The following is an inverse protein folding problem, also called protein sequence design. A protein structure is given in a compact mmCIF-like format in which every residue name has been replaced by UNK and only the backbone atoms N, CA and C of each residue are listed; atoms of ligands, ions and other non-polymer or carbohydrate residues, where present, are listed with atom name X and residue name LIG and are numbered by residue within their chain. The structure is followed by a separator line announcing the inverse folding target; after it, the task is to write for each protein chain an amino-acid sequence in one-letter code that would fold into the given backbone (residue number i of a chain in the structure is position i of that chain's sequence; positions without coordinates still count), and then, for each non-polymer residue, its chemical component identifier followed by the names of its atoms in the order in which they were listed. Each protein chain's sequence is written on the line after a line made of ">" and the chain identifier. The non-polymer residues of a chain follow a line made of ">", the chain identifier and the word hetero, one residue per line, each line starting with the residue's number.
data_IF_003483232212
#
_entry.id   IF_003483232212
#
_cell.length_a   1.000
_cell.length_b   1.000
_cell.length_c   1.000
_cell.angle_alpha   90.00
_cell.angle_beta   90.00
_cell.angle_gamma   90.00
#
_symmetry.space_group_name_H-M   'P 1'
#
loop_
_entity.id
_entity.type
_entity.pdbx_description
1 polymer ?
#
# COMPACT_ATOMS: atom_id res chain seq x y z
N UNK A 1 12.53 -29.22 -3.58
CA UNK A 1 12.54 -27.83 -2.42
C UNK A 1 10.89 -28.24 -2.26
N UNK A 2 10.74 -27.31 -1.16
CA UNK A 2 9.02 -27.46 -0.58
C UNK A 2 8.32 -26.35 -1.58
N UNK A 3 8.27 -25.67 -2.39
CA UNK A 3 8.11 -24.74 -3.28
C UNK A 3 7.87 -25.81 -4.73
N UNK A 4 8.69 -26.56 -5.37
CA UNK A 4 8.36 -26.98 -6.04
C UNK A 4 7.01 -28.20 -6.00
N UNK A 5 7.28 -29.00 -5.05
CA UNK A 5 5.93 -30.41 -4.30
C UNK A 5 4.83 -28.91 -3.85
N UNK A 6 4.55 -27.77 -3.76
CA UNK A 6 3.44 -27.02 -3.96
C UNK A 6 2.93 -26.92 -5.20
N UNK A 7 3.39 -26.77 -6.07
CA UNK A 7 3.52 -26.79 -8.40
C UNK A 7 2.95 -28.07 -8.61
N UNK A 8 3.46 -29.02 -7.89
CA UNK A 8 2.28 -30.46 -8.31
C UNK A 8 1.40 -30.94 -7.37
N UNK A 9 1.01 -30.04 -6.47
CA UNK A 9 -0.08 -30.56 -5.46
C UNK A 9 -1.03 -29.43 -6.14
N UNK A 10 -1.50 -28.00 -6.86
CA UNK A 10 -2.13 -27.04 -7.22
C UNK A 10 -3.80 -27.51 -7.51
N UNK A 11 -3.96 -28.94 -7.86
CA UNK A 11 -5.44 -29.65 -7.63
C UNK A 11 -5.84 -30.10 -6.41
N UNK A 12 -5.41 -29.59 -5.59
CA UNK A 12 -6.00 -29.91 -4.30
C UNK A 12 -6.30 -28.30 -3.19
N UNK A 13 -6.45 -27.55 -3.90
CA UNK A 13 -6.46 -26.26 -2.66
C UNK A 13 -7.43 -25.83 -3.63
N UNK A 14 -8.39 -24.77 -3.06
CA UNK A 14 -9.43 -24.09 -3.41
C UNK A 14 -9.46 -22.52 -2.70
N UNK A 15 -8.38 -22.60 -1.62
CA UNK A 15 -7.86 -21.11 -0.96
C UNK A 15 -6.39 -20.65 -1.73
N UNK A 16 -6.28 -19.44 -1.89
CA UNK A 16 -5.40 -19.35 -2.08
C UNK A 16 -4.82 -17.54 -1.38
N UNK A 17 -3.88 -18.13 -0.70
CA UNK A 17 -3.36 -16.23 0.11
C UNK A 17 -2.00 -15.53 -0.89
N UNK A 18 -2.37 -14.36 -0.79
CA UNK A 18 -1.47 -14.01 -1.32
C UNK A 18 -0.36 -12.97 -0.39
N UNK A 19 0.54 -13.52 -0.37
CA UNK A 19 1.54 -12.95 1.17
C UNK A 19 2.58 -11.91 0.95
N UNK A 20 1.97 -11.21 -0.40
CA UNK A 20 3.48 -11.06 -1.41
C UNK A 20 3.29 -9.10 -1.37
N UNK A 21 3.92 -8.73 -2.37
CA UNK A 21 3.77 -7.35 -2.78
C UNK A 21 2.75 -7.04 -3.77
N UNK A 22 1.90 -6.14 -3.78
CA UNK A 22 0.54 -5.81 -4.83
C UNK A 22 1.32 -6.26 -6.62
N UNK A 23 2.14 -5.93 -6.78
CA UNK A 23 2.57 -5.94 -8.00
C UNK A 23 3.16 -7.36 -8.66
N UNK A 24 3.14 -8.15 -7.72
CA UNK A 24 3.50 -9.56 -7.64
C UNK A 24 2.52 -10.24 -7.86
N UNK A 25 0.97 -9.74 -7.44
CA UNK A 25 -0.37 -10.55 -7.80
C UNK A 25 -0.81 -11.06 -8.79
N UNK A 26 -0.59 -10.56 -10.01
CA UNK A 26 -1.05 -11.13 -11.55
C UNK A 26 0.01 -11.74 -12.29
N UNK A 27 1.29 -11.59 -11.61
CA UNK A 27 2.47 -12.73 -12.15
C UNK A 27 2.18 -14.00 -11.76
N UNK A 28 1.99 -13.61 -9.99
CA UNK A 28 1.84 -14.81 -9.01
C UNK A 28 0.68 -15.64 -10.12
N UNK A 29 -0.64 -15.44 -10.24
CA UNK A 29 -1.98 -15.93 -10.48
C UNK A 29 -1.82 -16.27 -12.09
N UNK A 30 -1.14 -15.37 -12.88
CA UNK A 30 -1.06 -16.49 -14.20
C UNK A 30 0.08 -17.51 -14.38
N UNK A 31 1.05 -17.66 -12.80
CA UNK A 31 1.48 -19.07 -13.38
C UNK A 31 0.32 -20.33 -13.44
N UNK A 32 -0.25 -19.64 -12.81
CA UNK A 32 -1.39 -20.93 -12.22
C UNK A 32 -2.32 -21.40 -12.93
N UNK A 33 -2.16 -23.04 -13.76
CA UNK A 33 -3.31 -23.43 -14.51
C UNK A 33 -4.66 -22.54 -14.60
N UNK A 34 -5.22 -22.61 -15.93
CA UNK A 34 -6.77 -22.32 -15.86
C UNK A 34 -7.57 -23.03 -15.37
N UNK A 35 -7.09 -24.00 -15.49
CA UNK A 35 -7.91 -25.27 -14.72
C UNK A 35 -8.14 -25.25 -12.60
N UNK A 36 -6.70 -24.87 -12.24
CA UNK A 36 -6.79 -24.61 -11.08
C UNK A 36 -7.38 -23.22 -10.72
N UNK A 37 -6.82 -21.70 -11.36
CA UNK A 37 -7.95 -21.05 -11.57
C UNK A 37 -9.34 -21.01 -11.24
N UNK A 38 -9.78 -22.18 -12.19
CA UNK A 38 -11.03 -22.24 -12.42
C UNK A 38 -11.75 -23.13 -11.04
N UNK A 39 -11.20 -23.80 -10.65
CA UNK A 39 -11.27 -24.36 -9.17
C UNK A 39 -11.67 -23.10 -7.67
N UNK A 40 -10.33 -22.26 -7.67
CA UNK A 40 -10.06 -21.24 -6.29
C UNK A 40 -11.64 -21.10 -6.07
N UNK A 41 -12.13 -20.99 -4.73
CA UNK A 41 -13.35 -20.16 -4.11
C UNK A 41 -12.60 -19.33 -3.91
N UNK A 42 -11.27 -18.86 -2.95
CA UNK A 42 -11.48 -17.92 -2.08
C UNK A 42 -9.52 -17.19 -2.69
N UNK A 43 -9.79 -15.97 -3.09
CA UNK A 43 -8.15 -15.14 -3.18
C UNK A 43 -7.95 -14.55 -1.49
N UNK A 44 -7.02 -14.66 -0.93
CA UNK A 44 -6.99 -13.75 0.32
C UNK A 44 -5.97 -12.82 -0.48
N UNK A 45 -5.79 -11.57 0.07
CA UNK A 45 -5.01 -10.63 -0.48
C UNK A 45 -4.31 -9.94 0.69
N UNK A 46 -3.44 -10.40 1.57
CA UNK A 46 -2.83 -9.93 2.73
C UNK A 46 -2.18 -8.46 2.52
N UNK A 47 -1.28 -7.82 1.46
CA UNK A 47 -1.01 -6.76 1.60
C UNK A 47 -1.52 -6.33 0.26
N UNK A 48 -3.09 -5.97 0.03
CA UNK A 48 -2.92 -5.09 -1.00
C UNK A 48 -2.79 -3.48 -1.11
N UNK A 49 -3.22 -2.81 -2.37
CA UNK A 49 -3.04 -1.60 -2.48
C UNK A 49 -4.24 -1.33 -3.01
N UNK A 50 -4.71 -0.25 -3.04
CA UNK A 50 -6.01 0.36 -3.72
C UNK A 50 -6.47 -0.15 -5.04
N UNK A 51 -6.97 -1.14 -5.20
CA UNK A 51 -7.84 -1.26 -6.37
C UNK A 51 -7.19 -2.99 -6.84
N UNK A 52 -6.44 -3.39 -5.82
CA UNK A 52 -6.22 -5.20 -5.81
C UNK A 52 -6.58 -5.83 -5.93
N UNK A 53 -8.48 -5.92 -5.24
CA UNK A 53 -9.31 -6.54 -5.92
C UNK A 53 -9.99 -6.69 -6.90
N UNK A 54 -9.71 -5.38 -7.85
CA UNK A 54 -10.15 -5.02 -8.75
C UNK A 54 -9.53 -6.13 -10.31
N UNK A 55 -8.21 -5.62 -9.79
CA UNK A 55 -6.99 -6.58 -10.79
C UNK A 55 -7.47 -8.39 -10.55
N UNK A 56 -7.44 -8.67 -9.26
CA UNK A 56 -8.21 -10.22 -9.26
C UNK A 56 -9.63 -10.72 -9.70
N UNK A 57 -10.47 -9.94 -9.18
CA UNK A 57 -11.59 -10.17 -10.11
C UNK A 57 -11.53 -9.98 -11.50
N UNK A 58 -10.60 -9.17 -12.34
CA UNK A 58 -10.82 -9.14 -13.92
C UNK A 58 -9.97 -10.23 -14.22
N UNK A 59 -8.97 -10.60 -13.43
CA UNK A 59 -8.02 -12.18 -14.01
C UNK A 59 -9.15 -13.17 -13.93
N UNK A 60 -9.72 -13.10 -12.86
CA UNK A 60 -10.50 -14.17 -12.42
C UNK A 60 -11.53 -14.61 -13.31
N UNK A 61 -12.31 -12.90 -13.90
CA UNK A 61 -13.40 -13.05 -14.61
C UNK A 61 -12.85 -13.40 -16.35
N UNK A 62 -11.89 -13.28 -16.97
CA UNK A 62 -11.85 -13.85 -17.88
C UNK A 62 -10.59 -15.04 -17.89
N UNK A 63 -11.18 -15.95 -17.37
CA UNK A 63 -11.05 -17.30 -16.72
C UNK A 63 -12.75 -17.95 -16.28
N UNK A 64 -13.16 -17.29 -16.59
CA UNK A 64 -14.75 -17.56 -16.01
C UNK A 64 -14.87 -18.08 -14.31
N UNK A 65 -13.75 -17.47 -13.22
CA UNK A 65 -14.03 -17.97 -12.42
C UNK A 65 -14.64 -17.16 -11.21
N UNK A 66 -15.50 -17.35 -10.24
CA UNK A 66 -16.37 -17.00 -9.12
C UNK A 66 -15.81 -16.63 -7.97
N UNK A 67 -14.78 -17.07 -8.02
CA UNK A 67 -14.14 -17.17 -6.75
C UNK A 67 -14.20 -15.78 -6.01
N UNK A 68 -14.43 -15.64 -4.45
CA UNK A 68 -13.88 -15.20 -3.65
C UNK A 68 -13.42 -14.06 -3.35
N UNK A 69 -12.67 -13.01 -3.81
CA UNK A 69 -11.50 -12.26 -3.11
C UNK A 69 -11.80 -11.41 -1.96
N UNK A 70 -10.91 -11.77 -1.23
CA UNK A 70 -11.13 -11.03 0.43
C UNK A 70 -9.68 -9.91 0.57
N UNK A 71 -9.74 -9.02 0.40
CA UNK A 71 -8.35 -8.32 1.10
C UNK A 71 -8.21 -7.29 2.36
N UNK A 72 -7.00 -7.82 3.07
CA UNK A 72 -7.14 -7.19 4.67
C UNK A 72 -6.52 -5.66 4.02
N UNK A 73 -6.26 -4.88 4.91
CA UNK A 73 -6.11 -3.26 4.72
C UNK A 73 -4.72 -3.18 4.49
N UNK A 74 -3.61 -4.34 5.43
CA UNK A 74 -2.61 -4.44 5.55
C UNK A 74 -1.77 -5.83 6.08
N UNK A 75 -0.54 -6.56 6.11
CA UNK A 75 0.15 -7.36 7.02
C UNK A 75 -0.10 -7.09 8.30
N UNK A 76 -0.17 -7.97 8.94
CA UNK A 76 -0.16 -8.32 10.58
C UNK A 76 0.75 -7.58 11.84
N UNK A 77 1.91 -8.06 10.80
CA UNK A 77 2.88 -7.10 11.74
C UNK A 77 4.08 -7.36 10.59
N UNK A 78 5.27 -6.46 11.61
CA UNK A 78 6.71 -6.00 10.98
C UNK A 78 7.57 -7.27 11.23
N UNK A 79 7.48 -8.02 10.21
CA UNK A 79 8.25 -9.41 9.88
C UNK A 79 9.37 -9.20 9.64
N UNK A 80 10.54 -9.72 9.87
CA UNK A 80 12.12 -9.67 9.74
C UNK A 80 12.64 -11.51 9.66
N UNK A 81 13.70 -11.50 8.60
CA UNK A 81 14.08 -12.79 8.86
C UNK A 81 15.19 -12.56 9.68
N UNK A 82 14.84 -14.01 10.99
CA UNK A 82 15.49 -13.85 12.29
C UNK A 82 16.58 -14.25 12.15
N UNK A 83 17.53 -14.57 10.97
CA UNK A 83 18.73 -15.24 10.75
C UNK A 83 18.93 -15.36 9.23
N UNK A 84 19.73 -14.35 8.49
CA UNK A 84 20.35 -15.05 7.47
C UNK A 84 20.43 -16.40 6.75
N UNK A 85 20.91 -17.13 7.74
CA UNK A 85 21.45 -18.70 7.60
C UNK A 85 20.30 -19.54 7.76
N UNK A 86 19.22 -18.48 8.42
CA UNK A 86 17.67 -19.34 8.37
C UNK A 86 16.81 -18.77 7.88
N UNK A 87 16.66 -18.32 6.68
CA UNK A 87 15.80 -17.79 5.68
C UNK A 87 14.42 -18.10 5.99
N UNK A 88 13.98 -19.37 6.23
CA UNK A 88 12.99 -19.45 6.55
C UNK A 88 12.38 -19.35 8.78
N UNK A 89 13.33 -18.99 8.99
CA UNK A 89 12.93 -18.56 10.38
C UNK A 89 12.83 -16.77 10.74
N UNK A 90 11.46 -16.34 11.04
CA UNK A 90 11.09 -15.21 11.44
C UNK A 90 10.36 -14.86 12.35
N UNK A 91 10.96 -13.49 12.28
CA UNK A 91 10.75 -12.73 13.91
C UNK A 91 9.91 -11.44 13.06
N UNK A 92 8.47 -11.59 14.35
CA UNK A 92 7.26 -10.45 14.16
C UNK A 92 7.52 -9.45 15.28
N UNK A 93 8.15 -8.62 15.01
CA UNK A 93 8.65 -7.69 16.10
C UNK A 93 7.79 -6.92 16.86
N UNK A 94 6.21 -6.59 15.73
CA UNK A 94 5.43 -5.51 16.57
C UNK A 94 3.89 -6.30 15.66
N UNK A 95 2.87 -6.41 16.43
CA UNK A 95 1.75 -7.16 15.65
C UNK A 95 1.13 -6.19 15.74
N UNK A 96 0.06 -5.71 14.69
CA UNK A 96 -1.06 -4.50 14.81
C UNK A 96 -2.05 -5.03 15.67
N UNK A 97 -2.52 -3.99 16.48
CA UNK A 97 -3.16 -4.54 17.20
C UNK A 97 -5.04 -4.50 16.39
N UNK A 98 -5.14 -3.28 15.56
CA UNK A 98 -6.09 -3.77 14.61
C UNK A 98 -5.44 -3.83 12.88
N UNK A 99 -7.07 -4.38 12.24
CA UNK A 99 -6.88 -4.70 10.78
C UNK A 99 -8.28 -4.59 10.21
N UNK A 100 -8.20 -4.21 9.25
CA UNK A 100 -9.80 -3.95 8.25
C UNK A 100 -9.40 -5.07 7.29
N UNK A 101 -10.63 -5.85 7.24
CA UNK A 101 -10.90 -6.67 6.44
C UNK A 101 -12.12 -6.58 5.16
N UNK A 102 -12.26 -6.77 3.85
CA UNK A 102 -13.81 -6.96 3.69
C UNK A 102 -13.55 -7.57 2.34
N UNK A 103 -14.91 -8.29 1.91
CA UNK A 103 -14.67 -9.28 0.91
C UNK A 103 -16.07 -8.90 -0.05
N UNK A 104 -15.43 -9.65 -1.34
CA UNK A 104 -16.55 -9.77 -2.82
C UNK A 104 -17.58 -10.33 -2.66
N UNK A 105 -18.09 -10.65 -1.29
CA UNK A 105 -19.32 -11.85 -1.03
C UNK A 105 -19.84 -10.78 -0.01
N UNK A 106 -21.38 -10.68 0.46
CA UNK A 106 -21.81 -9.69 1.71
C UNK A 106 -21.96 -10.86 2.84
N UNK A 107 -22.15 -12.08 2.19
CA UNK A 107 -21.99 -13.02 3.63
C UNK A 107 -20.67 -14.05 3.64
N UNK A 108 -19.83 -13.60 3.71
CA UNK A 108 -18.59 -14.32 3.51
C UNK A 108 -18.53 -15.50 4.93
N UNK A 109 -18.34 -16.46 4.68
CA UNK A 109 -18.00 -17.52 5.68
C UNK A 109 -16.48 -17.68 6.08
N UNK A 110 -15.90 -17.01 5.23
CA UNK A 110 -14.59 -17.31 5.05
C UNK A 110 -13.91 -15.45 6.19
N UNK A 111 -14.94 -14.64 6.10
CA UNK A 111 -14.72 -13.50 6.70
C UNK A 111 -15.11 -14.07 8.70
N UNK A 112 -16.02 -14.63 8.75
CA UNK A 112 -16.48 -15.15 9.95
C UNK A 112 -15.23 -15.84 10.78
N UNK A 113 -14.50 -16.99 9.55
CA UNK A 113 -13.47 -17.58 9.79
C UNK A 113 -11.94 -16.83 10.60
N UNK A 114 -11.90 -15.66 9.74
CA UNK A 114 -11.09 -15.01 9.81
C UNK A 114 -11.11 -14.53 10.88
N UNK A 115 -11.97 -13.69 11.10
CA UNK A 115 -12.44 -13.25 12.52
C UNK A 115 -12.15 -13.99 13.39
N UNK A 116 -12.98 -15.20 13.79
CA UNK A 116 -12.79 -16.10 14.68
C UNK A 116 -10.77 -16.25 15.10
N UNK A 117 -10.32 -16.37 14.22
CA UNK A 117 -8.94 -16.34 14.15
C UNK A 117 -8.28 -15.45 14.87
N UNK A 118 -8.30 -14.26 14.51
CA UNK A 118 -7.82 -12.92 14.59
C UNK A 118 -8.11 -12.29 16.09
N UNK A 119 -9.52 -13.06 16.21
CA UNK A 119 -9.77 -12.74 18.25
C UNK A 119 -9.18 -13.28 18.99
N UNK A 120 -8.63 -14.63 18.66
CA UNK A 120 -7.79 -15.55 19.33
C UNK A 120 -6.38 -15.21 19.44
N UNK A 121 -5.78 -14.71 18.29
CA UNK A 121 -4.58 -13.62 18.43
C UNK A 121 -4.75 -12.05 19.09
N UNK A 122 -5.89 -11.93 19.67
CA UNK A 122 -5.62 -10.96 20.17
C UNK A 122 -5.93 -9.61 19.23
N UNK A 123 -6.06 -9.72 18.17
CA UNK A 123 -5.84 -8.94 17.24
C UNK A 123 -7.67 -8.36 16.52
N UNK A 124 -8.07 -7.26 16.90
CA UNK A 124 -8.96 -6.69 16.38
C UNK A 124 -9.06 -6.62 14.85
N UNK A 125 -9.98 -7.48 14.26
CA UNK A 125 -10.48 -7.51 12.90
C UNK A 125 -11.81 -7.05 12.51
N UNK A 126 -12.08 -5.67 12.10
CA UNK A 126 -12.80 -5.25 11.56
C UNK A 126 -13.27 -5.45 10.31
N UNK A 127 -14.50 -5.81 10.09
CA UNK A 127 -14.99 -6.30 8.79
C UNK A 127 -15.68 -5.03 8.04
N UNK A 128 -15.59 -4.69 6.61
CA UNK A 128 -15.91 -3.74 5.92
C UNK A 128 -16.79 -4.51 4.77
N UNK A 129 -17.84 -3.26 4.65
CA UNK A 129 -18.44 -3.76 3.40
C UNK A 129 -18.01 -4.04 2.14
N UNK A 130 -16.73 -3.87 1.85
CA UNK A 130 -16.32 -4.45 0.68
C UNK A 130 -14.75 -4.69 0.48
N UNK A 131 -14.32 -5.31 -0.25
CA UNK A 131 -12.51 -5.23 -0.32
C UNK A 131 -12.04 -3.77 -0.27
N UNK A 132 -12.77 -2.90 -0.95
CA UNK A 132 -12.55 -1.50 -0.84
C UNK A 132 -12.20 -0.56 -0.41
N UNK A 133 -13.24 -1.43 0.81
CA UNK A 133 -13.10 -0.15 1.95
C UNK A 133 -12.13 -1.11 3.03
N UNK A 134 -11.39 -2.16 2.63
CA UNK A 134 -10.38 -2.44 3.73
C UNK A 134 -9.17 -1.89 3.02
N UNK A 135 -9.10 -1.75 1.52
CA UNK A 135 -8.18 -1.58 0.54
C UNK A 135 -7.30 -0.09 1.24
N UNK A 136 -8.25 0.67 1.10
CA UNK A 136 -8.31 2.39 1.74
C UNK A 136 -7.55 2.40 3.25
N UNK A 137 -7.78 1.33 4.43
CA UNK A 137 -7.49 2.10 5.35
C UNK A 137 -6.03 1.36 5.14
N UNK A 138 -5.44 1.67 4.21
CA UNK A 138 -3.95 1.36 4.18
C UNK A 138 -3.26 2.47 4.29
N UNK A 139 -2.52 3.00 5.37
CA UNK A 139 -1.77 4.40 5.32
C UNK A 139 -0.91 4.73 4.99
N UNK A 140 0.11 3.49 4.32
CA UNK A 140 0.98 3.55 2.82
C UNK A 140 0.57 4.22 1.95
N UNK A 141 -0.76 4.25 1.42
CA UNK A 141 -1.34 4.76 0.58
C UNK A 141 -1.32 6.46 0.53
N UNK A 142 -1.48 6.99 1.68
CA UNK A 142 -1.83 8.69 1.51
C UNK A 142 -0.14 9.29 1.77
N UNK A 143 1.02 8.34 2.69
CA UNK A 143 1.94 8.40 3.10
C UNK A 143 3.05 8.70 1.97
N UNK A 144 3.35 7.40 1.82
CA UNK A 144 4.44 6.55 1.33
C UNK A 144 4.69 7.50 0.03
N UNK A 145 3.82 7.81 -1.24
CA UNK A 145 4.41 8.41 -1.80
C UNK A 145 4.84 9.55 -2.04
N UNK A 146 4.25 10.72 -1.47
CA UNK A 146 4.70 11.84 -0.89
C UNK A 146 6.30 12.07 -0.22
N UNK A 147 6.89 10.70 0.54
CA UNK A 147 7.91 10.33 1.49
C UNK A 147 9.31 9.91 0.77
N UNK A 148 8.57 9.25 -0.36
CA UNK A 148 9.36 7.90 -1.03
C UNK A 148 9.57 8.92 -2.64
N UNK A 149 8.89 9.57 -3.21
CA UNK A 149 8.80 10.55 -4.17
C UNK A 149 9.24 11.63 -4.29
N UNK A 150 9.60 12.21 -2.98
CA UNK A 150 9.83 13.91 -3.18
C UNK A 150 11.64 14.01 -3.50
N UNK A 151 12.05 15.43 -3.93
CA UNK A 151 13.22 15.07 -4.81
C UNK A 151 14.51 15.00 -3.54
N UNK A 152 13.98 14.82 -2.01
CA UNK A 152 15.39 14.73 -1.46
C UNK A 152 15.51 13.19 -1.03
N UNK A 153 14.24 12.36 -0.89
CA UNK A 153 13.98 10.89 -0.64
C UNK A 153 15.22 10.31 -2.22
N UNK A 154 14.34 10.71 -3.33
CA UNK A 154 14.66 9.74 -4.44
C UNK A 154 16.14 10.33 -5.18
N UNK A 155 16.97 11.17 -4.85
CA UNK A 155 18.39 11.65 -4.25
C UNK A 155 19.27 10.99 -3.48
N UNK A 156 18.55 10.97 -2.25
CA UNK A 156 18.96 9.67 -1.25
C UNK A 156 18.91 8.02 -1.93
N UNK A 157 18.03 7.84 -2.37
CA UNK A 157 18.05 6.75 -2.39
C UNK A 157 18.38 5.92 -3.92
N UNK A 158 18.81 7.19 -5.14
CA UNK A 158 19.51 6.80 -6.12
C UNK A 158 21.18 7.18 -6.45
N UNK A 159 21.26 8.07 -5.68
CA UNK A 159 23.04 8.94 -5.05
C UNK A 159 23.61 8.38 -4.08
N UNK A 160 22.87 8.37 -2.52
CA UNK A 160 23.39 8.14 -1.70
C UNK A 160 23.31 9.27 -0.67
N UNK A 161 24.31 9.27 0.38
CA UNK A 161 24.04 10.42 1.07
C UNK A 161 25.91 10.16 2.01
N UNK A 162 26.14 11.05 2.06
CA UNK A 162 26.99 11.52 2.78
C UNK A 162 27.06 11.18 4.64
N UNK A 163 26.09 11.38 4.79
CA UNK A 163 25.53 11.73 6.21
C UNK A 163 24.08 10.85 6.75
N UNK A 164 24.22 9.74 7.57
CA UNK A 164 22.76 8.94 8.26
C UNK A 164 21.81 10.18 7.66
N UNK A 165 20.85 9.56 6.78
CA UNK A 165 19.27 10.32 7.04
C UNK A 165 18.42 8.90 7.02
N UNK A 166 16.74 9.93 7.50
CA UNK A 166 16.15 9.02 7.80
C UNK A 166 14.56 9.10 7.17
N UNK A 167 13.68 8.41 7.25
CA UNK A 167 12.62 8.32 6.22
C UNK A 167 11.50 9.17 7.02
N UNK A 168 11.24 8.91 8.31
CA UNK A 168 10.35 10.04 9.43
C UNK A 168 10.61 10.65 9.69
N UNK A 169 12.27 11.20 9.70
CA UNK A 169 12.88 12.12 10.61
C UNK A 169 12.51 13.98 9.76
N UNK A 170 12.53 15.32 10.11
CA UNK A 170 12.20 16.71 10.27
C UNK A 170 13.81 16.63 9.22
N UNK A 171 13.34 17.79 8.09
CA UNK A 171 14.95 18.38 7.85
C UNK A 171 15.95 18.88 7.99
N UNK A 172 17.19 18.70 8.32
CA UNK A 172 17.83 18.02 7.37
C UNK A 172 18.39 16.72 7.85
N UNK A 173 17.38 15.78 8.76
CA UNK A 173 17.83 14.44 8.85
C UNK A 173 17.29 13.78 7.71
N UNK A 174 15.61 13.78 7.66
CA UNK A 174 15.10 13.51 6.90
C UNK A 174 14.34 14.34 5.50
N UNK A 175 13.06 13.77 4.84
CA UNK A 175 12.69 14.19 4.23
C UNK A 175 11.16 15.84 4.48
N UNK A 176 10.79 15.53 6.05
CA UNK A 176 9.70 15.89 6.37
C UNK A 176 10.37 17.81 6.35
N UNK A 177 9.51 18.49 5.53
CA UNK A 177 9.21 19.51 5.55
C UNK A 177 7.55 20.14 5.39
N UNK A 178 7.87 21.64 5.16
CA UNK A 178 6.37 22.11 5.06
C UNK A 178 5.86 21.65 3.55
N UNK A 179 6.91 21.48 2.43
CA UNK A 179 6.37 21.88 1.10
C UNK A 179 6.39 20.04 0.92
N UNK A 180 6.53 18.92 1.74
CA UNK A 180 6.31 18.08 1.63
C UNK A 180 4.82 17.63 2.20
N UNK A 181 4.92 18.08 3.78
CA UNK A 181 3.36 17.83 3.95
C UNK A 181 2.41 18.31 3.20
N UNK A 182 2.49 19.76 2.59
CA UNK A 182 1.82 20.26 1.29
C UNK A 182 0.91 18.97 0.80
N UNK A 183 2.22 18.38 -0.45
CA UNK A 183 2.27 17.62 -1.20
C UNK A 183 1.57 16.17 -0.39
N UNK A 184 1.49 16.00 0.65
CA UNK A 184 1.06 14.68 1.23
C UNK A 184 -0.84 15.51 1.56
N UNK A 185 -0.79 16.53 1.45
CA UNK A 185 -2.28 16.53 1.84
C UNK A 185 -2.73 17.14 0.54
N UNK A 186 -2.50 17.28 -0.72
CA UNK A 186 -2.82 17.71 -2.07
C UNK A 186 -3.15 15.89 -2.26
N UNK A 187 -2.20 14.81 -2.12
CA UNK A 187 -2.48 13.51 -2.97
C UNK A 187 -3.78 13.30 -1.78
N UNK A 188 -3.60 13.37 -0.65
CA UNK A 188 -4.61 12.97 0.31
C UNK A 188 -6.04 13.37 -0.69
N UNK A 189 -6.20 14.95 -0.70
CA UNK A 189 -7.33 15.16 -1.38
C UNK A 189 -7.69 15.14 -2.52
N UNK A 190 -6.98 14.32 -4.09
CA UNK A 190 -7.14 13.44 -5.08
C UNK A 190 -7.41 12.84 -4.89
N UNK A 191 -6.83 11.88 -4.04
CA UNK A 191 -7.79 10.59 -3.41
C UNK A 191 -8.98 10.59 -2.88
N UNK A 192 -9.26 11.51 -1.75
CA UNK A 192 -10.84 11.57 -1.54
C UNK A 192 -11.94 11.80 -2.60
N UNK A 193 -11.16 12.14 -3.45
CA UNK A 193 -12.34 12.61 -4.52
C UNK A 193 -12.25 11.86 -5.86
N UNK A 194 -11.45 10.85 -5.43
CA UNK A 194 -11.25 9.38 -6.53
C UNK A 194 -12.39 8.67 -5.73
N UNK A 195 -12.31 8.47 -4.43
CA UNK A 195 -13.03 7.42 -3.19
C UNK A 195 -14.46 7.90 -3.70
N UNK A 196 -14.87 9.12 -3.94
CA UNK A 196 -15.81 9.87 -3.86
C UNK A 196 -16.88 9.33 -5.49
N UNK A 197 -16.10 9.51 -6.19
CA UNK A 197 -16.70 9.10 -7.74
C UNK A 197 -16.53 7.40 -6.79
N UNK A 198 -16.13 6.35 -6.37
CA UNK A 198 -16.34 5.02 -6.34
C UNK A 198 -17.67 4.69 -5.12
N UNK A 199 -17.97 6.15 -4.68
CA UNK A 199 -19.19 5.76 -3.33
C UNK A 199 -18.89 5.49 -2.25
N UNK A 200 -17.32 5.52 -2.18
CA UNK A 200 -16.91 5.13 -0.80
C UNK A 200 -16.57 6.28 0.29
N UNK A 201 -16.87 5.97 1.35
CA UNK A 201 -16.90 7.05 2.56
C UNK A 201 -15.06 7.78 2.28
N UNK A 202 -15.11 8.74 2.99
CA UNK A 202 -13.64 10.11 3.07
C UNK A 202 -13.23 8.64 4.32
N UNK A 203 -11.69 9.32 3.79
CA UNK A 203 -10.69 8.46 4.82
C UNK A 203 -10.49 10.20 5.87
N UNK A 204 -10.33 10.33 6.86
CA UNK A 204 -9.76 11.35 8.02
C UNK A 204 -8.49 11.13 8.08
N UNK A 205 -7.56 11.76 7.07
CA UNK A 205 -6.30 10.92 7.29
C UNK A 205 -5.41 11.38 8.70
N UNK A 206 -5.46 12.76 9.35
CA UNK A 206 -5.27 12.36 10.60
C UNK A 206 -5.39 11.77 11.53
N UNK A 207 -7.00 11.54 11.93
CA UNK A 207 -7.48 10.71 13.10
C UNK A 207 -7.11 9.02 12.95
N UNK A 208 -7.01 8.87 11.29
CA UNK A 208 -6.36 7.57 10.44
C UNK A 208 -4.83 7.16 11.09
N UNK A 209 -3.95 8.43 11.03
CA UNK A 209 -2.55 8.12 11.57
C UNK A 209 -2.28 8.23 12.76
N UNK A 210 -3.11 9.38 13.53
CA UNK A 210 -2.78 9.17 15.20
C UNK A 210 -3.49 8.66 16.22
N UNK A 211 -4.83 7.92 16.01
CA UNK A 211 -5.47 6.88 16.45
C UNK A 211 -5.33 5.34 16.17
N UNK A 212 -5.15 4.99 15.00
CA UNK A 212 -5.82 3.50 14.18
C UNK A 212 -4.22 2.95 13.66
N UNK A 213 -2.97 4.02 13.44
CA UNK A 213 -2.09 3.78 13.30
C UNK A 213 -0.51 3.83 13.67
N UNK A 214 -0.38 4.80 14.33
CA UNK A 214 0.68 5.38 15.63
C UNK A 214 0.13 6.31 16.55
N UNK A 215 -0.81 5.94 17.62
CA UNK A 215 -0.88 6.36 18.61
C UNK A 215 -0.03 7.89 18.88
N UNK A 216 -0.54 9.25 19.12
CA UNK A 216 0.12 10.33 19.86
C UNK A 216 -0.49 10.41 21.64
N UNK A 217 0.27 11.04 21.87
CA UNK A 217 -0.33 11.63 23.46
C UNK A 217 -1.45 12.57 23.69
N UNK A 218 -2.25 12.56 23.90
CA UNK A 218 -3.26 13.54 23.95
C UNK A 218 -3.29 14.95 23.84
N UNK A 219 -2.25 15.05 24.82
CA UNK A 219 -2.19 16.42 24.99
C UNK A 219 -1.16 17.32 23.79
N UNK A 220 -1.20 16.39 23.14
CA UNK A 220 -0.43 16.74 21.34
C UNK A 220 -1.06 17.49 20.54
N UNK A 221 -2.51 16.97 19.99
CA UNK A 221 -3.37 17.52 19.45
C UNK A 221 -4.22 17.40 19.96
N UNK A 222 -5.60 18.81 19.92
CA UNK A 222 -7.40 18.39 20.49
C UNK A 222 -8.10 17.43 19.65
N UNK A 223 -9.03 16.89 20.42
CA UNK A 223 -9.81 16.07 20.19
C UNK A 223 -10.75 16.83 19.17
N UNK A 224 -11.49 17.65 19.14
CA UNK A 224 -11.97 18.51 17.75
C UNK A 224 -11.10 18.39 16.60
N UNK A 225 -10.03 18.98 16.74
CA UNK A 225 -8.83 19.48 15.68
C UNK A 225 -8.80 17.69 14.79
N UNK A 226 -9.28 16.63 15.11
CA UNK A 226 -8.73 15.39 15.06
C UNK A 226 -9.53 14.65 14.30
N UNK A 227 -11.23 14.89 15.29
CA UNK A 227 -12.04 14.78 14.12
C UNK A 227 -12.80 15.28 13.67
N UNK A 228 -12.74 16.92 12.99
CA UNK A 228 -13.14 17.91 11.98
C UNK A 228 -12.10 18.27 11.12
N UNK A 229 -10.90 17.27 10.95
CA UNK A 229 -9.48 17.70 10.39
C UNK A 229 -9.68 17.46 8.55
N UNK A 230 -10.83 16.89 8.29
CA UNK A 230 -11.23 17.01 7.07
C UNK A 230 -11.86 18.31 6.30
N UNK A 231 -12.91 18.92 7.30
CA UNK A 231 -13.20 20.34 7.17
C UNK A 231 -12.47 21.35 7.83
N UNK A 232 -11.39 21.53 7.95
CA UNK A 232 -10.38 22.66 8.72
C UNK A 232 -10.05 23.07 7.30
N UNK A 233 -9.66 24.28 7.18
CA UNK A 233 -8.65 25.03 6.29
C UNK A 233 -7.25 24.48 6.02
N UNK A 234 -6.87 24.58 4.67
CA UNK A 234 -5.93 23.78 4.12
C UNK A 234 -4.18 23.85 5.40
N UNK A 235 -4.31 25.32 5.51
CA UNK A 235 -3.10 25.71 6.30
C UNK A 235 -3.35 24.69 7.93
N UNK A 236 -4.21 24.85 8.23
CA UNK A 236 -4.47 24.06 9.52
C UNK A 236 -4.74 22.75 9.43
N UNK A 237 -4.69 21.77 8.71
CA UNK A 237 -4.58 20.39 8.02
C UNK A 237 -3.21 20.55 7.84
N UNK A 238 -2.07 20.87 7.24
CA UNK A 238 -0.99 21.15 6.96
C UNK A 238 -0.04 21.25 8.19
N UNK A 239 -0.70 22.51 9.01
CA UNK A 239 -0.22 22.18 10.65
C UNK A 239 -0.34 21.23 11.48
N UNK A 240 -1.60 21.00 11.52
CA UNK A 240 -1.86 19.25 11.97
C UNK A 240 -0.74 18.36 11.70
N UNK A 241 -0.64 18.21 10.19
CA UNK A 241 0.28 16.59 9.83
C UNK A 241 1.69 17.02 10.57
N UNK A 242 1.79 18.22 10.24
CA UNK A 242 3.81 18.83 10.91
C UNK A 242 3.95 18.23 12.05
N UNK A 243 2.55 18.69 12.79
CA UNK A 243 2.65 18.38 14.47
C UNK A 243 2.91 17.00 14.78
N UNK A 244 2.06 16.36 13.92
CA UNK A 244 2.18 15.09 13.96
C UNK A 244 3.32 14.65 13.57
N UNK A 245 4.22 14.66 12.93
CA UNK A 245 5.60 14.64 12.47
C UNK A 245 6.34 14.40 13.33
N UNK A 246 6.05 15.48 14.20
CA UNK A 246 7.19 16.09 15.50
C UNK A 246 6.45 15.13 16.92
N UNK A 247 5.53 14.59 17.11
CA UNK A 247 5.04 14.36 17.74
C UNK A 247 5.45 12.41 18.03
N UNK A 248 6.22 11.84 16.83
CA UNK A 248 6.23 10.81 16.62
C UNK A 248 8.07 10.60 16.05
N UNK A 249 8.83 11.38 16.74
CA UNK A 249 10.20 11.62 16.93
C UNK A 249 10.66 10.39 17.52
N UNK A 250 9.99 10.47 18.85
CA UNK A 250 10.62 9.20 19.83
C UNK A 250 9.11 8.36 20.04
N UNK A 251 9.07 6.86 20.13
CA UNK A 251 8.19 6.51 20.64
C UNK A 251 7.46 7.03 22.05
N UNK A 252 6.26 7.81 22.28
CA UNK A 252 5.79 8.42 23.17
C UNK A 252 5.34 7.41 24.46
N UNK A 253 5.41 6.12 23.90
CA UNK A 253 4.73 5.03 25.14
C UNK A 253 5.83 3.85 25.40
N UNK A 254 7.37 4.27 25.16
CA UNK A 254 8.11 3.24 25.24
C UNK A 254 8.79 3.64 26.65
N UNK A 255 9.42 2.69 27.12
CA UNK A 255 10.08 2.74 28.39
C UNK A 255 11.85 3.43 27.82
N UNK A 256 12.25 4.04 28.55
CA UNK A 256 13.56 3.87 28.27
C UNK A 256 14.69 2.92 28.48
N UNK A 257 15.61 2.36 27.91
CA UNK A 257 16.36 0.81 27.99
C UNK A 257 17.28 1.29 29.29
N UNK A 258 18.17 0.41 29.44
CA UNK A 258 19.14 0.73 30.83
C UNK A 258 20.07 1.79 30.43
N UNK A 259 19.85 1.75 29.59
CA UNK A 259 20.87 3.31 29.02
C UNK A 259 20.64 4.81 29.56
N UNK A 260 18.93 4.29 29.29
CA UNK A 260 18.07 5.61 29.52
C UNK A 260 17.82 6.05 28.51
N UNK A 261 17.96 5.58 27.28
CA UNK A 261 17.55 6.01 25.44
C UNK A 261 16.23 5.06 25.33
N UNK A 262 15.83 6.12 24.49
CA UNK A 262 14.71 5.65 24.25
C UNK A 262 14.56 5.20 22.77
N UNK A 263 13.89 4.26 22.48
CA UNK A 263 13.40 4.07 21.24
C UNK A 263 13.23 4.98 19.84
N UNK A 264 13.39 5.12 19.10
CA UNK A 264 13.52 6.25 18.02
C UNK A 264 12.80 5.47 16.77
N UNK A 265 11.73 5.40 16.55
CA UNK A 265 11.03 4.60 15.38
C UNK A 265 11.24 5.76 14.50
N UNK A 266 11.40 6.69 14.61
CA UNK A 266 11.18 8.02 13.05
C UNK A 266 13.05 7.50 12.61
N UNK A 267 13.69 7.22 13.38
CA UNK A 267 14.92 6.44 12.62
C UNK A 267 15.17 5.60 11.51
N UNK A 268 14.36 5.65 10.70
CA UNK A 268 14.39 4.66 9.58
C UNK A 268 15.09 4.69 8.67
N UNK A 269 16.25 3.91 8.35
CA UNK A 269 17.22 4.62 7.10
C UNK A 269 17.26 4.48 5.79
N UNK A 270 16.72 4.93 4.99
CA UNK A 270 16.84 4.67 3.91
C UNK A 270 17.34 3.61 3.24
N UNK A 271 17.30 2.83 2.30
CA UNK A 271 17.79 1.75 1.68
C UNK A 271 18.21 2.23 0.20
N UNK A 272 19.01 2.06 -0.39
CA UNK A 272 20.13 2.86 -1.46
C UNK A 272 19.63 1.55 -2.92
N UNK A 273 19.98 1.91 -4.28
CA UNK A 273 20.01 1.30 -4.75
C UNK A 273 21.12 0.57 -4.86
N UNK A 274 20.95 -0.94 -4.58
CA UNK A 274 22.17 -2.16 -4.71
C UNK A 274 22.18 -2.71 -5.73
N UNK A 275 23.49 -3.70 -5.99
CA UNK A 275 23.36 -4.60 -6.88
C UNK A 275 23.86 -5.53 -5.99
N UNK A 276 22.87 -6.71 -6.14
CA UNK A 276 22.90 -8.07 -6.31
C UNK A 276 23.94 -9.24 -6.65
N UNK A 277 24.09 -10.30 -6.19
CA UNK A 277 25.56 -11.44 -6.20
C UNK A 277 25.84 -11.38 -7.93
N UNK A 278 24.95 -11.19 -8.71
CA UNK A 278 24.58 -11.94 -10.33
C UNK A 278 25.37 -10.31 -10.86
N UNK A 279 25.68 -9.34 -10.01
CA UNK A 279 25.91 -7.89 -10.69
C UNK A 279 24.60 -7.10 -11.70
N UNK A 280 23.45 -7.72 -11.10
CA UNK A 280 22.46 -7.25 -11.75
C UNK A 280 21.82 -5.61 -10.73
N UNK A 281 21.68 -4.35 -10.54
CA UNK A 281 21.22 -3.14 -10.09
C UNK A 281 19.80 -3.34 -9.68
N UNK A 282 19.04 -3.28 -8.54
CA UNK A 282 18.09 -3.45 -8.32
C UNK A 282 17.80 -1.59 -7.51
N UNK A 283 16.28 -1.27 -7.23
CA UNK A 283 15.86 -0.35 -7.15
C UNK A 283 14.92 -0.88 -6.05
N UNK A 284 15.50 -0.46 -4.53
CA UNK A 284 14.69 -1.02 -3.14
C UNK A 284 13.37 -0.88 -3.30
N UNK A 285 12.60 -1.78 -2.43
CA UNK A 285 11.13 -1.79 -2.53
C UNK A 285 10.46 -0.50 -2.35
N UNK A 286 11.15 0.41 -1.90
CA UNK A 286 10.72 1.37 -1.38
C UNK A 286 11.66 2.18 -1.99
N UNK A 287 11.52 3.05 -2.99
CA UNK A 287 10.42 4.10 -3.77
C UNK A 287 9.23 3.16 -5.07
N UNK A 288 10.08 1.23 -5.16
CA UNK A 288 9.41 0.96 -6.63
C UNK A 288 8.26 0.68 -5.91
N UNK A 289 7.87 -0.19 -4.76
CA UNK A 289 6.25 -0.01 -4.61
C UNK A 289 4.99 1.09 -4.40
N UNK A 290 5.90 1.90 -4.00
CA UNK A 290 4.59 3.18 -3.95
C UNK A 290 5.06 3.94 -5.62
N UNK A 291 5.66 3.94 -6.24
CA UNK A 291 5.59 4.31 -7.77
C UNK A 291 4.34 3.50 -8.62
N UNK A 292 4.43 1.67 -7.88
CA UNK A 292 3.22 0.87 -8.38
C UNK A 292 1.94 1.16 -7.97
N UNK A 293 2.09 1.22 -6.87
CA UNK A 293 0.87 1.80 -5.67
C UNK A 293 -0.13 3.11 -6.45
N UNK A 294 1.07 4.20 -6.93
CA UNK A 294 1.05 5.52 -7.54
C UNK A 294 -0.07 5.62 -8.85
N UNK A 295 0.57 4.91 -9.32
CA UNK A 295 0.52 4.31 -11.08
C UNK A 295 -1.96 4.10 -11.04
N UNK A 296 -1.33 2.36 -9.77
CA UNK A 296 -3.11 2.36 -10.17
C UNK A 296 -3.79 3.40 -9.57
N UNK A 297 -3.57 4.30 -8.65
CA UNK A 297 -4.27 5.73 -8.16
C UNK A 297 -4.58 6.08 -9.27
N UNK A 298 -3.84 6.56 -10.08
CA UNK A 298 -3.56 7.80 -11.12
C UNK A 298 -4.68 6.95 -12.42
N UNK A 299 -4.62 5.36 -12.62
CA UNK A 299 -4.86 4.90 -13.71
C UNK A 299 -6.88 4.88 -13.13
N UNK A 300 -7.14 4.58 -12.01
CA UNK A 300 -8.17 4.22 -11.22
C UNK A 300 -8.78 6.31 -11.75
N UNK A 301 -8.57 6.67 -11.20
CA UNK A 301 -8.91 8.48 -11.59
C UNK A 301 -9.15 8.70 -12.33
N UNK A 302 -7.77 8.54 -13.73
CA UNK A 302 -8.49 8.80 -14.98
C UNK A 302 -9.52 7.91 -15.59
N UNK A 303 -9.88 7.11 -15.54
CA UNK A 303 -10.62 6.32 -15.58
C UNK A 303 -12.49 6.13 -15.14
N UNK A 304 -12.37 7.87 -13.63
CA UNK A 304 -13.43 8.22 -13.04
C UNK A 304 -13.37 9.42 -13.87
N UNK A 305 -12.61 9.77 -14.46
CA UNK A 305 -12.39 11.43 -14.82
C UNK A 305 -12.42 12.01 -13.98
N UNK A 306 -11.37 12.05 -12.71
CA UNK A 306 -10.87 12.76 -11.71
C UNK A 306 -9.50 13.32 -12.09
N UNK A 307 -9.26 14.40 -11.77
CA UNK A 307 -7.99 15.23 -12.14
C UNK A 307 -6.75 14.82 -10.47
N UNK A 308 -5.87 14.59 -11.07
CA UNK A 308 -4.43 14.15 -10.27
C UNK A 308 -3.41 14.72 -10.44
N UNK A 309 -3.27 15.60 -10.18
CA UNK A 309 -2.26 16.78 -10.54
C UNK A 309 -0.80 16.80 -9.60
N UNK A 310 -1.05 16.18 -8.48
CA UNK A 310 -0.28 15.94 -7.38
C UNK A 310 0.29 14.55 -7.77
N UNK A 311 -0.06 13.84 -7.90
CA UNK A 311 0.04 12.37 -8.12
C UNK A 311 0.49 12.04 -9.39
N UNK A 312 0.34 13.00 -10.43
CA UNK A 312 1.20 13.23 -11.69
C UNK A 312 2.64 13.59 -11.41
N UNK A 313 2.25 14.80 -11.11
CA UNK A 313 3.63 15.31 -10.05
C UNK A 313 4.76 14.19 -9.70
N UNK A 314 4.14 13.29 -8.64
CA UNK A 314 4.86 12.15 -8.38
C UNK A 314 5.18 11.62 -8.83
N UNK A 315 4.55 10.85 -9.66
CA UNK A 315 4.81 9.91 -11.33
C UNK A 315 6.03 10.53 -11.56
N UNK A 316 6.11 11.54 -12.11
CA UNK A 316 7.19 12.39 -13.49
C UNK A 316 8.24 12.67 -12.70
N UNK A 317 8.39 12.51 -11.00
CA UNK A 317 9.40 13.20 -10.54
C UNK A 317 10.34 11.70 -10.15
N UNK A 318 9.46 10.67 -10.24
CA UNK A 318 10.37 9.73 -10.05
C UNK A 318 10.55 8.48 -11.23
N UNK A 319 9.78 9.01 -12.56
CA UNK A 319 10.21 8.45 -13.65
C UNK A 319 11.39 9.28 -14.23
N UNK A 320 11.47 10.43 -14.04
CA UNK A 320 12.63 11.90 -13.86
C UNK A 320 14.15 11.16 -13.56
N UNK A 321 14.05 10.45 -12.26
CA UNK A 321 14.66 10.22 -11.55
C UNK A 321 15.58 8.67 -12.11
N UNK A 322 14.69 7.98 -12.46
CA UNK A 322 14.63 6.40 -12.98
C UNK A 322 15.52 6.59 -14.10
N UNK A 323 14.62 7.72 -15.39
CA UNK A 323 15.29 7.86 -16.33
C UNK A 323 16.71 8.25 -16.50
N UNK A 324 17.45 9.57 -15.51
CA UNK A 324 18.33 10.33 -15.82
C UNK A 324 19.48 8.92 -14.74
N UNK A 325 18.79 8.46 -13.69
CA UNK A 325 20.01 7.36 -13.70
C UNK A 325 20.50 5.91 -14.74
N UNK A 326 19.21 5.53 -15.35
CA UNK A 326 19.81 4.62 -17.11
C UNK A 326 20.61 5.44 -18.05
N UNK A 327 20.80 6.70 -17.94
CA UNK A 327 21.37 7.39 -19.02
C UNK A 327 22.89 7.49 -18.40
N UNK A 328 23.02 7.19 -17.33
CA UNK A 328 24.14 7.14 -16.44
C UNK A 328 24.77 6.17 -16.51
N UNK A 329 23.79 4.75 -16.44
CA UNK A 329 24.59 3.44 -16.26
C UNK A 329 24.41 2.62 -17.67
N UNK A 330 24.79 2.82 -18.59
CA UNK A 330 24.57 2.61 -20.14
C UNK A 330 24.89 1.17 -19.94
N UNK A 331 25.80 0.76 -19.47
CA UNK A 331 27.01 -0.55 -19.15
C UNK A 331 26.65 -1.42 -18.29
N UNK A 332 25.60 -1.17 -17.48
CA UNK A 332 25.36 -1.77 -16.24
C UNK A 332 24.05 -2.80 -16.57
N UNK A 333 24.02 -3.48 -15.82
CA UNK A 333 22.75 -4.49 -16.13
C UNK A 333 21.68 -4.50 -14.72
N UNK A 334 20.81 -3.45 -15.13
CA UNK A 334 19.91 -3.03 -14.56
C UNK A 334 18.59 -3.71 -14.82
N UNK A 335 17.75 -4.27 -13.12
CA UNK A 335 16.55 -5.35 -13.23
C UNK A 335 15.53 -4.25 -13.87
N UNK A 336 14.43 -5.09 -14.18
CA UNK A 336 12.79 -5.01 -14.48
C UNK A 336 12.25 -3.74 -14.03
N UNK A 337 13.13 -3.57 -12.44
CA UNK A 337 12.28 -2.18 -11.99
C UNK A 337 12.32 -0.67 -12.55
N UNK A 338 13.09 -1.08 -13.36
CA UNK A 338 13.86 0.24 -13.82
C UNK A 338 12.80 0.16 -15.36
N UNK A 339 12.56 -0.68 -15.61
CA UNK A 339 11.71 -0.50 -16.92
C UNK A 339 10.32 0.26 -16.50
N UNK A 340 9.97 1.65 -17.02
CA UNK A 340 9.11 1.85 -15.97
C UNK A 340 7.85 1.86 -16.95
N UNK A 341 7.29 0.89 -17.90
CA UNK A 341 5.91 0.39 -18.25
C UNK A 341 6.05 -1.03 -18.21
N UNK A 342 6.55 -1.69 -16.99
CA UNK A 342 6.15 -2.87 -17.18
C UNK A 342 4.54 -3.26 -16.47
N UNK A 343 4.09 -1.94 -16.17
CA UNK A 343 3.10 -2.38 -14.93
C UNK A 343 1.17 -2.43 -16.30
N UNK A 344 1.94 -1.95 -17.36
CA UNK A 344 0.61 -1.40 -18.24
C UNK A 344 -0.18 -2.84 -18.16
N UNK A 345 0.04 -3.88 -17.82
CA UNK A 345 -1.07 -4.95 -17.77
C UNK A 345 -2.08 -4.87 -16.47
N UNK A 346 -1.38 -4.79 -16.13
CA UNK A 346 -2.21 -4.12 -14.10
C UNK A 346 -2.86 -3.20 -14.29
N UNK A 347 -2.72 -2.04 -14.73
CA UNK A 347 -3.33 -0.90 -15.30
C UNK A 347 -4.52 -1.11 -15.88
N UNK A 348 -4.68 -1.97 -17.02
CA UNK A 348 -5.55 -2.03 -18.10
C UNK A 348 -6.75 -3.46 -17.06
N UNK A 349 -6.13 -4.19 -16.33
CA UNK A 349 -6.92 -4.85 -15.68
C UNK A 349 -7.99 -4.36 -14.40
N UNK A 350 -7.57 -2.97 -14.10
CA UNK A 350 -7.99 -1.92 -12.95
C UNK A 350 -9.09 -1.41 -13.72
N UNK A 351 -8.94 -0.58 -14.86
CA UNK A 351 -9.58 -0.32 -15.78
C UNK A 351 -10.71 -0.58 -16.21
N UNK A 352 -10.43 -1.95 -17.14
CA UNK A 352 -10.86 -2.60 -17.48
C UNK A 352 -12.49 -3.13 -16.24
N UNK A 353 -11.82 -3.45 -15.33
CA UNK A 353 -13.04 -4.06 -14.38
C UNK A 353 -13.84 -2.81 -14.00
N UNK A 354 -13.15 -1.87 -14.01
CA UNK A 354 -14.10 -0.51 -13.65
C UNK A 354 -15.02 -0.26 -14.42
N UNK A 355 -15.01 -0.23 -15.93
CA UNK A 355 -15.37 0.12 -17.02
C UNK A 355 -16.89 -0.94 -16.93
N UNK A 356 -16.52 -2.22 -16.79
CA UNK A 356 -17.50 -3.31 -16.71
C UNK A 356 -18.40 -3.15 -15.40
N UNK A 357 -18.10 -2.85 -14.09
CA UNK A 357 -18.59 -2.57 -13.26
C UNK A 357 -19.60 -1.10 -13.59
N UNK A 358 -19.19 -0.24 -14.36
CA UNK A 358 -20.48 0.84 -15.09
C UNK A 358 -21.15 0.33 -15.45
N UNK A 359 -21.07 -0.26 -16.57
CA UNK A 359 -22.21 -0.67 -17.68
C UNK A 359 -22.76 -1.40 -17.06
N UNK A 360 -22.50 -2.35 -16.15
CA UNK A 360 -23.62 -3.09 -15.70
C UNK A 360 -24.51 -2.47 -14.27
N UNK A 361 -23.95 -1.10 -14.03
CA UNK A 361 -25.06 -0.60 -13.02
C UNK A 361 -26.00 0.25 -13.92
N UNK A 362 -25.23 0.74 -15.43
CA UNK A 362 -26.59 1.91 -16.12
C UNK A 362 -27.59 0.55 -16.64
N UNK A 363 -26.95 -0.78 -17.23
CA UNK A 363 -28.20 -2.16 -17.83
C UNK A 363 -29.06 -2.17 -16.36
N UNK A 364 -28.43 -2.31 -15.39
CA UNK A 364 -29.90 -2.17 -14.14
C UNK A 364 -30.62 -1.48 -13.70
N UNK A 365 -30.20 -0.27 -14.28
CA UNK A 365 -31.18 1.00 -14.26
C UNK A 365 -31.96 1.28 -15.31
N UNK A 366 -32.15 1.02 -17.00
CA UNK A 366 -32.34 1.18 -17.72
C UNK A 366 -33.72 -0.60 -17.48
N UNK A 367 -33.33 -1.53 -17.09
CA UNK A 367 -34.57 -2.33 -17.35
C UNK A 367 -35.33 -2.34 -15.77
N UNK A 368 -34.99 -0.97 -14.90
CA UNK A 368 -35.93 -1.10 -14.13
C UNK A 368 -37.27 -0.14 -14.60
N UNK A 369 -37.34 0.98 -15.51
CA UNK A 369 -37.99 1.33 -15.94
C UNK A 369 -38.71 0.97 -17.41
N UNK A 370 -39.15 -0.34 -17.10
CA UNK A 370 -39.99 -1.14 -18.15
C UNK A 370 -41.11 -1.60 -17.08
#
# INVERSE_FOLDING_TARGET
>A
SAASDVYKRQEYYDVVILACTADAYRPILQQLSKSTLKRIKQIILVSPTLGSHMLVKQLLSDVQCEGEVISFSTYLGDTRIFDKAQPHCVLTTRVKSKLFVGSTQSQSMTLCKLKSLFDYLNIELTTMDTPLHAEIHNSSLYVHPPLFMNQFSLKTVFEGTKVPVYVYKLFPEGPITMTLIHEMRLMWQEMMMILKQLKVPSVNLLKFMVKENYPIRHETMREVDIENFENLPAIHQEYLLYVRYTAILIDPFSNPDDQGAYFDFSAVPYKHVDTDEQGVIHIPRMPSEDYYRTLIIQAIGRALNVATPMIDTLLLRYENTVKQYCDTHLHQQLSRQFELHHFKQDLALVTNYLTSVSYTHLRAHETSLH
#
